data_IF_892164613363
#
_entry.id   IF_892164613363
#
_cell.length_a   1.000
_cell.length_b   1.000
_cell.length_c   1.000
_cell.angle_alpha   90.00
_cell.angle_beta   90.00
_cell.angle_gamma   90.00
#
_symmetry.space_group_name_H-M   'P 1'
#
loop_
_entity.id
_entity.type
_entity.pdbx_description
1 polymer ?
#
# COMPACT_ATOMS: atom_id res chain seq x y z
N UNK A 1 4.25 18.24 17.76
CA UNK A 1 5.13 17.45 17.02
C UNK A 1 4.19 16.70 16.23
N UNK A 2 4.54 16.63 14.77
CA UNK A 2 4.18 16.14 13.58
C UNK A 2 4.31 14.73 13.66
N UNK A 3 3.49 13.68 13.83
CA UNK A 3 3.53 12.33 13.24
C UNK A 3 3.20 11.97 12.12
N UNK A 4 4.10 10.77 11.42
CA UNK A 4 3.70 10.64 10.34
C UNK A 4 3.21 9.50 10.20
N UNK A 5 1.82 8.92 9.38
CA UNK A 5 1.39 8.11 9.37
C UNK A 5 1.70 7.31 7.40
N UNK A 6 1.90 5.88 7.94
CA UNK A 6 2.29 5.02 6.27
C UNK A 6 0.72 4.67 6.42
N UNK A 7 0.39 4.93 5.36
CA UNK A 7 -0.86 4.81 4.78
C UNK A 7 -0.65 3.55 3.41
N UNK A 8 -1.63 2.11 3.37
CA UNK A 8 -1.79 1.33 2.15
C UNK A 8 -2.61 2.17 1.31
N UNK A 9 -2.46 2.07 0.51
CA UNK A 9 -3.21 2.13 -1.07
C UNK A 9 -3.47 1.07 -1.96
N UNK A 10 -4.64 0.03 -1.96
CA UNK A 10 -4.56 -0.71 -2.89
C UNK A 10 -5.84 -0.57 -3.51
N UNK A 11 -5.35 -1.05 -4.60
CA UNK A 11 -6.39 -0.77 -5.85
C UNK A 11 -6.17 -1.72 -6.80
N UNK A 12 -7.73 -2.40 -6.80
CA UNK A 12 -8.10 -3.29 -8.26
C UNK A 12 -9.04 -2.89 -8.87
N UNK A 13 -8.91 -2.27 -9.80
CA UNK A 13 -10.11 -1.81 -10.54
C UNK A 13 -11.16 -2.45 -10.81
N UNK A 14 -10.80 -3.87 -11.80
CA UNK A 14 -11.69 -4.77 -12.14
C UNK A 14 -12.72 -5.28 -11.14
N UNK A 15 -12.37 -5.49 -9.86
CA UNK A 15 -12.58 -5.66 -8.43
C UNK A 15 -13.41 -4.48 -7.73
N UNK A 16 -13.29 -3.55 -8.09
CA UNK A 16 -13.80 -2.11 -7.38
C UNK A 16 -13.07 -1.55 -6.38
N UNK A 17 -12.11 -2.31 -6.16
CA UNK A 17 -11.46 -1.72 -4.78
C UNK A 17 -10.46 -0.97 -4.91
N UNK A 18 -10.23 0.39 -4.18
CA UNK A 18 -9.73 1.56 -4.11
C UNK A 18 -9.58 2.00 -2.72
N UNK A 19 -8.68 1.50 -1.84
CA UNK A 19 -8.66 1.12 -0.49
C UNK A 19 -8.06 2.22 0.30
N UNK A 20 -7.58 2.67 1.21
CA UNK A 20 -7.07 3.69 2.35
C UNK A 20 -6.87 2.71 3.30
N UNK A 21 -5.94 2.29 4.07
CA UNK A 21 -5.41 1.82 5.52
C UNK A 21 -3.97 2.43 6.03
N UNK A 22 -4.75 2.89 7.36
CA UNK A 22 -3.15 3.11 8.38
C UNK A 22 -2.54 1.53 8.18
N UNK A 23 -1.29 1.72 8.32
CA UNK A 23 -0.60 0.89 8.33
C UNK A 23 0.11 1.17 9.48
N UNK A 24 0.70 2.22 10.05
CA UNK A 24 0.94 2.28 11.20
C UNK A 24 1.69 3.97 11.18
N UNK A 25 2.22 4.71 12.43
CA UNK A 25 3.05 5.75 12.81
C UNK A 25 4.05 5.88 13.46
N UNK A 26 4.79 6.72 12.97
CA UNK A 26 6.24 7.23 13.02
C UNK A 26 6.41 8.66 13.49
N UNK A 27 7.24 9.32 14.36
CA UNK A 27 7.46 10.33 14.79
C UNK A 27 8.12 11.21 13.57
N UNK A 28 9.11 10.81 12.51
CA UNK A 28 9.64 10.96 11.64
C UNK A 28 9.49 10.27 10.10
N UNK A 29 9.37 11.68 9.37
CA UNK A 29 9.12 11.01 7.75
C UNK A 29 10.08 10.03 7.39
N UNK A 30 11.60 9.79 7.76
CA UNK A 30 12.61 9.23 7.29
C UNK A 30 12.27 7.81 7.80
N UNK A 31 11.74 7.45 9.64
CA UNK A 31 11.32 6.30 9.76
C UNK A 31 10.09 5.84 8.84
N UNK A 32 9.39 6.52 8.69
CA UNK A 32 7.83 6.48 8.01
C UNK A 32 8.32 5.65 6.65
N UNK A 33 9.38 6.01 5.69
CA UNK A 33 9.50 5.89 4.72
C UNK A 33 10.14 4.67 4.60
N UNK A 34 10.94 4.63 5.75
CA UNK A 34 11.91 2.71 5.99
C UNK A 34 10.83 2.09 6.37
N UNK A 35 9.71 2.35 7.09
CA UNK A 35 8.55 1.48 7.95
C UNK A 35 7.85 1.22 6.62
N UNK A 36 7.62 2.15 5.51
CA UNK A 36 6.39 1.77 4.28
C UNK A 36 7.49 0.81 3.53
N UNK A 37 9.00 0.53 2.97
CA UNK A 37 9.46 -0.65 2.20
C UNK A 37 9.30 -1.78 2.90
N UNK A 38 9.95 -1.75 4.09
CA UNK A 38 9.78 -2.94 4.87
C UNK A 38 8.20 -3.50 5.18
N UNK A 39 7.21 -2.44 5.29
CA UNK A 39 5.93 -3.08 4.88
C UNK A 39 5.75 -3.53 3.68
N UNK A 40 5.68 -2.84 2.81
CA UNK A 40 5.86 -3.52 1.04
C UNK A 40 6.27 -5.15 0.92
N UNK A 41 7.55 -5.12 1.57
CA UNK A 41 8.53 -6.57 1.41
C UNK A 41 8.01 -7.59 2.14
N UNK A 42 7.12 -6.92 3.59
CA UNK A 42 6.45 -8.23 3.92
C UNK A 42 4.86 -8.34 4.00
N UNK A 43 4.48 -7.97 2.24
CA UNK A 43 3.32 -7.72 2.20
C UNK A 43 3.23 -8.54 0.91
N UNK A 44 4.03 -8.22 -0.02
CA UNK A 44 5.07 -9.00 -1.57
C UNK A 44 4.69 -11.12 -0.63
N UNK A 45 5.16 -11.15 0.19
CA UNK A 45 5.36 -12.28 0.56
C UNK A 45 3.79 -13.49 1.14
N UNK A 46 3.16 -12.58 1.45
CA UNK A 46 1.52 -13.11 1.84
C UNK A 46 1.03 -12.99 0.51
N UNK A 47 1.24 -11.28 -0.57
CA UNK A 47 0.48 -11.53 -1.24
C UNK A 47 0.69 -12.71 -2.55
N UNK A 48 1.77 -12.65 -2.69
CA UNK A 48 2.69 -13.84 -3.29
C UNK A 48 2.09 -15.96 -2.93
N UNK A 49 2.23 -15.80 -1.49
CA UNK A 49 1.43 -16.71 -1.45
C UNK A 49 -0.34 -16.90 -1.32
N UNK A 50 -1.02 -15.90 -1.65
CA UNK A 50 -2.35 -15.90 -1.66
C UNK A 50 -2.50 -16.21 -2.96
N UNK A 51 -1.94 -15.30 -3.53
CA UNK A 51 -2.11 -15.25 -5.54
C UNK A 51 -1.55 -16.41 -5.98
N UNK A 52 -0.61 -17.18 -5.90
CA UNK A 52 0.10 -17.85 -6.66
C UNK A 52 0.85 -17.57 -7.84
N UNK A 53 0.56 -18.49 -8.34
CA UNK A 53 1.39 -18.32 -9.85
C UNK A 53 0.52 -17.46 -10.48
N UNK A 54 -0.94 -17.20 -10.36
CA UNK A 54 -1.75 -16.77 -11.23
C UNK A 54 -1.33 -15.27 -11.23
N UNK A 55 -0.47 -14.57 -11.08
CA UNK A 55 0.05 -13.19 -11.58
C UNK A 55 1.38 -13.42 -11.47
N UNK A 56 2.31 -11.66 -12.13
CA UNK A 56 3.43 -11.55 -11.69
C UNK A 56 3.06 -10.65 -11.17
N UNK A 57 4.05 -10.37 -9.70
CA UNK A 57 4.40 -9.77 -8.34
C UNK A 57 5.53 -9.05 -8.31
N UNK A 58 5.63 -7.99 -8.36
CA UNK A 58 6.89 -7.07 -8.51
C UNK A 58 6.64 -5.95 -7.27
N UNK A 59 8.36 -5.34 -6.72
CA UNK A 59 8.17 -4.74 -5.63
C UNK A 59 9.31 -3.28 -6.08
N UNK A 60 9.01 -2.57 -6.11
CA UNK A 60 9.57 -1.76 -6.15
C UNK A 60 9.91 -0.61 -5.12
N UNK A 61 10.70 -0.13 -4.56
CA UNK A 61 10.90 -0.03 -2.87
C UNK A 61 9.49 -0.26 -2.30
N UNK A 62 8.63 0.66 -1.90
CA UNK A 62 7.59 1.02 -1.17
C UNK A 62 6.21 0.97 -1.57
N UNK A 63 6.26 0.11 -3.12
CA UNK A 63 5.05 -0.17 -4.17
C UNK A 63 4.97 -1.95 -4.40
N UNK A 64 3.57 -2.63 -4.78
CA UNK A 64 3.80 -3.69 -5.31
C UNK A 64 2.84 -3.39 -6.57
N UNK A 65 3.46 -4.28 -7.87
CA UNK A 65 2.53 -3.98 -8.65
C UNK A 65 2.29 -5.44 -9.11
N UNK A 66 0.98 -5.75 -9.33
CA UNK A 66 0.40 -7.45 -9.60
C UNK A 66 -0.36 -7.49 -11.00
N UNK A 67 0.67 -7.91 -12.12
CA UNK A 67 -0.22 -8.24 -13.12
C UNK A 67 -0.59 -9.67 -13.67
N UNK A 68 -1.91 -9.99 -13.65
CA UNK A 68 -2.74 -11.41 -13.62
C UNK A 68 -2.56 -11.75 -15.28
N UNK A 69 -2.84 -13.16 -15.17
CA UNK A 69 -2.48 -13.78 -16.44
C UNK A 69 -3.75 -13.56 -17.11
N UNK A 70 -4.68 -13.51 -16.70
CA UNK A 70 -6.10 -12.47 -17.20
C UNK A 70 -5.78 -11.00 -18.15
N UNK A 71 -4.72 -10.67 -17.63
CA UNK A 71 -4.35 -9.15 -18.28
C UNK A 71 -4.88 -8.13 -17.06
N UNK A 72 -5.92 -7.90 -15.79
CA UNK A 72 -5.92 -7.55 -15.11
C UNK A 72 -4.63 -7.44 -14.00
N UNK A 73 -4.84 -6.17 -13.84
CA UNK A 73 -3.94 -5.25 -12.96
C UNK A 73 -4.14 -4.86 -11.73
N UNK A 74 -3.42 -4.66 -10.81
CA UNK A 74 -3.80 -4.39 -9.20
C UNK A 74 -2.61 -4.02 -8.42
N UNK A 75 -2.46 -2.90 -7.61
CA UNK A 75 -1.42 -2.35 -7.20
C UNK A 75 -1.46 -2.02 -5.70
N UNK A 76 -0.53 -2.29 -4.91
CA UNK A 76 -0.49 -1.91 -3.50
C UNK A 76 0.24 -0.69 -3.04
N UNK A 77 0.35 0.31 -2.85
CA UNK A 77 1.20 1.42 -2.61
C UNK A 77 1.46 1.69 -0.70
N UNK A 78 2.52 1.98 -0.40
CA UNK A 78 2.77 2.60 0.85
C UNK A 78 3.29 3.68 0.90
N UNK A 79 2.58 4.76 1.41
CA UNK A 79 2.84 6.28 1.09
C UNK A 79 2.70 6.93 2.57
N UNK A 80 3.49 7.76 2.72
CA UNK A 80 3.71 8.51 4.35
C UNK A 80 3.29 10.02 4.43
N UNK A 81 2.26 10.63 4.89
CA UNK A 81 1.86 11.39 4.85
C UNK A 81 1.22 11.81 6.28
N UNK A 82 1.65 12.91 6.37
CA UNK A 82 1.31 13.67 7.58
C UNK A 82 -0.15 13.09 8.94
N UNK A 83 0.20 13.11 9.94
CA UNK A 83 -0.93 12.98 11.03
C UNK A 83 -2.86 13.66 10.92
N UNK A 84 -2.04 14.75 10.34
CA UNK A 84 -3.12 15.77 9.31
C UNK A 84 -3.79 15.49 8.55
N UNK A 85 -3.21 14.75 7.37
CA UNK A 85 -3.88 14.47 5.95
C UNK A 85 -4.52 12.80 6.16
N UNK A 86 -5.85 12.68 5.90
CA UNK A 86 -6.81 11.32 5.53
C UNK A 86 -6.56 11.95 4.28
N UNK A 87 -6.26 10.56 3.53
CA UNK A 87 -6.17 10.06 2.06
C UNK A 87 -7.78 9.52 1.45
N UNK A 88 -8.30 8.87 2.62
CA UNK A 88 -9.53 8.56 2.53
C UNK A 88 -10.51 9.72 1.92
N UNK A 89 -10.39 11.25 2.15
CA UNK A 89 -11.13 12.30 1.74
C UNK A 89 -12.02 12.74 3.07
N UNK A 90 -12.36 13.62 2.81
CA UNK A 90 -13.40 14.15 4.43
C UNK A 90 -14.61 12.92 4.72
N UNK A 91 -14.31 12.53 5.70
CA UNK A 91 -15.32 11.99 6.77
C UNK A 91 -16.37 12.66 6.72
N UNK A 92 -17.29 11.85 6.16
CA UNK A 92 -18.88 12.29 5.96
C UNK A 92 -19.51 13.17 5.09
N UNK A 93 -20.56 12.58 4.46
CA UNK A 93 -21.46 13.24 4.36
C UNK A 93 -22.25 13.03 5.17
#
# INVERSE_FOLDING_TARGET
>A
MVAWIAWAHSVFQSKGIDEWEPAGATESLEECKRASVTGAGNSIDKIRAQIGRDAIVTQEGSVIEMTFTSGEKASMVFVCLPDTVDPRGPKGK
#
